data_IF_900169943875
#
_entry.id   IF_900169943875
#
_cell.length_a   1.000
_cell.length_b   1.000
_cell.length_c   1.000
_cell.angle_alpha   90.00
_cell.angle_beta   90.00
_cell.angle_gamma   90.00
#
_symmetry.space_group_name_H-M   'P 1'
#
loop_
_entity.id
_entity.type
_entity.pdbx_description
1 polymer ?
#
# COMPACT_ATOMS: atom_id res chain seq x y z
N UNK A 1 25.74 5.28 20.80
CA UNK A 1 25.27 6.45 20.42
C UNK A 1 24.29 6.28 19.16
N UNK A 2 22.90 5.96 18.95
CA UNK A 2 22.15 5.85 18.65
C UNK A 2 21.99 7.20 17.71
N UNK A 3 22.16 8.03 16.91
CA UNK A 3 21.95 9.08 16.39
C UNK A 3 20.55 9.30 15.20
N UNK A 4 19.84 9.82 16.23
CA UNK A 4 18.43 10.36 15.42
C UNK A 4 18.66 10.44 14.62
N UNK A 5 18.81 9.85 12.96
CA UNK A 5 18.84 9.84 11.97
C UNK A 5 17.48 10.09 11.28
N UNK A 6 17.68 11.92 11.20
CA UNK A 6 16.25 12.15 9.82
C UNK A 6 16.16 11.24 8.50
N UNK A 7 15.18 10.82 8.13
CA UNK A 7 15.33 10.27 6.86
C UNK A 7 15.83 11.03 5.88
N UNK A 8 15.90 12.47 6.26
CA UNK A 8 16.19 13.74 4.94
C UNK A 8 17.28 13.54 5.54
N UNK A 9 18.23 13.11 5.66
CA UNK A 9 19.82 13.09 5.97
C UNK A 9 20.43 11.98 4.69
N UNK A 10 19.15 11.15 3.93
CA UNK A 10 19.59 10.30 3.11
C UNK A 10 19.52 11.08 1.89
N UNK A 11 20.03 11.54 0.85
CA UNK A 11 20.46 12.05 -0.38
C UNK A 11 19.05 11.36 -0.83
N UNK A 12 18.93 9.90 -1.23
CA UNK A 12 18.01 9.26 -1.97
C UNK A 12 16.87 8.84 -1.38
N UNK A 13 16.70 9.12 -0.81
CA UNK A 13 15.35 9.68 0.17
C UNK A 13 15.10 10.50 -0.19
N UNK A 14 15.47 11.41 -0.08
CA UNK A 14 15.06 13.21 -0.29
C UNK A 14 14.51 13.04 -2.17
N UNK A 15 15.45 12.62 -2.42
CA UNK A 15 14.85 12.54 -4.13
C UNK A 15 13.66 11.91 -4.38
N UNK A 16 13.49 10.24 -3.99
CA UNK A 16 12.81 9.66 -3.96
C UNK A 16 11.14 10.09 -3.68
N UNK A 17 11.98 10.57 -1.81
CA UNK A 17 10.11 11.52 -1.49
C UNK A 17 10.10 12.53 -1.99
N UNK A 18 10.79 13.46 -2.89
CA UNK A 18 10.02 14.89 -3.65
C UNK A 18 9.10 14.47 -4.69
N UNK A 19 9.81 13.34 -5.27
CA UNK A 19 9.01 12.49 -6.41
C UNK A 19 7.93 12.26 -6.38
N UNK A 20 7.81 11.83 -5.66
CA UNK A 20 6.42 10.97 -4.54
C UNK A 20 5.35 12.07 -4.46
N UNK A 21 5.89 13.08 -3.43
CA UNK A 21 5.03 14.53 -3.67
C UNK A 21 4.84 14.80 -4.65
N UNK A 22 5.72 15.37 -6.04
CA UNK A 22 5.50 15.80 -7.33
C UNK A 22 4.18 15.07 -7.83
N UNK A 23 4.44 13.72 -7.75
CA UNK A 23 3.82 12.69 -8.89
C UNK A 23 1.88 13.04 -8.29
N UNK A 24 2.09 12.90 -6.53
CA UNK A 24 0.86 12.93 -5.83
C UNK A 24 -0.01 14.12 -6.34
N UNK A 25 0.68 15.49 -6.20
CA UNK A 25 0.12 16.58 -7.09
C UNK A 25 -0.34 16.35 -7.89
N UNK A 26 0.38 15.93 -9.07
CA UNK A 26 -0.35 15.65 -10.31
C UNK A 26 -1.53 14.95 -10.43
N UNK A 27 -1.70 13.66 -9.67
CA UNK A 27 -1.88 12.52 -9.75
C UNK A 27 -3.91 12.99 -9.25
N UNK A 28 -3.81 14.20 -8.00
CA UNK A 28 -4.80 14.59 -7.08
C UNK A 28 -5.88 15.77 -8.76
N UNK A 29 -4.75 16.43 -9.13
CA UNK A 29 -5.60 17.42 -10.29
C UNK A 29 -6.33 16.66 -11.83
N UNK A 30 -5.17 15.53 -11.57
CA UNK A 30 -5.55 14.42 -12.96
C UNK A 30 -7.37 14.22 -12.11
N UNK A 31 -7.33 13.98 -10.91
CA UNK A 31 -8.73 13.26 -10.41
C UNK A 31 -9.82 14.37 -10.75
N UNK A 32 -9.50 15.55 -9.87
CA UNK A 32 -10.15 16.82 -10.75
C UNK A 32 -10.96 17.27 -12.16
N UNK A 33 -9.69 16.80 -12.97
CA UNK A 33 -10.05 17.10 -14.37
C UNK A 33 -10.74 15.97 -14.75
N UNK A 34 -10.30 14.89 -14.90
CA UNK A 34 -11.14 13.52 -15.19
C UNK A 34 -12.49 13.40 -14.82
N UNK A 35 -12.75 13.99 -13.40
CA UNK A 35 -14.41 14.06 -13.60
C UNK A 35 -15.05 15.22 -14.10
N UNK A 36 -14.19 16.35 -14.40
CA UNK A 36 -14.55 17.10 -15.46
C UNK A 36 -14.95 16.97 -16.84
N UNK A 37 -13.75 15.98 -17.57
CA UNK A 37 -13.97 15.58 -18.68
C UNK A 37 -15.21 13.95 -18.50
N UNK A 38 -15.27 13.92 -17.98
CA UNK A 38 -16.18 12.26 -17.78
C UNK A 38 -17.93 13.10 -17.80
N UNK A 39 -17.82 14.48 -17.04
CA UNK A 39 -19.26 15.19 -17.48
C UNK A 39 -19.02 15.58 -18.71
N UNK A 40 -18.15 16.17 -19.45
CA UNK A 40 -18.45 16.58 -20.30
C UNK A 40 -18.63 15.70 -21.78
N UNK A 41 -18.15 14.51 -21.60
CA UNK A 41 -18.45 13.49 -22.32
C UNK A 41 -20.01 12.79 -22.15
N UNK A 42 -19.77 12.78 -21.47
CA UNK A 42 -20.97 11.04 -20.52
C UNK A 42 -22.07 12.01 -19.81
N UNK A 43 -22.28 13.63 -19.41
CA UNK A 43 -23.72 14.27 -18.96
C UNK A 43 -23.87 13.37 -17.54
N UNK A 44 -25.03 13.64 -18.35
CA UNK A 44 -25.94 12.74 -16.59
C UNK A 44 -24.87 11.55 -16.19
N UNK A 45 -24.71 10.82 -17.36
CA UNK A 45 -23.85 9.11 -17.21
C UNK A 45 -22.59 9.03 -16.48
N UNK A 46 -21.82 10.82 -16.30
CA UNK A 46 -20.34 10.72 -15.90
C UNK A 46 -20.73 9.69 -14.24
N UNK A 47 -21.58 9.69 -13.81
CA UNK A 47 -21.25 8.47 -12.62
C UNK A 47 -20.92 7.49 -12.29
N UNK A 48 -21.88 6.84 -13.50
CA UNK A 48 -21.66 5.38 -14.03
C UNK A 48 -19.64 5.55 -14.72
N UNK A 49 -19.68 6.46 -15.32
CA UNK A 49 -18.10 6.21 -16.22
C UNK A 49 -17.18 6.58 -14.82
N UNK A 50 -16.96 7.32 -13.93
CA UNK A 50 -16.18 7.44 -12.68
C UNK A 50 -16.50 6.32 -11.96
N UNK A 51 -17.34 5.22 -11.47
CA UNK A 51 -17.70 4.26 -11.24
C UNK A 51 -16.98 3.39 -11.55
N UNK A 52 -16.86 3.20 -12.96
CA UNK A 52 -16.52 2.25 -13.89
C UNK A 52 -14.50 2.41 -14.00
N UNK A 53 -14.45 3.60 -13.74
CA UNK A 53 -12.78 4.16 -14.19
C UNK A 53 -12.50 3.13 -12.64
N UNK A 54 -12.98 3.91 -11.33
CA UNK A 54 -12.53 2.90 -10.04
C UNK A 54 -12.52 1.62 -10.20
N UNK A 55 -13.39 0.90 -10.21
CA UNK A 55 -13.10 -0.53 -10.87
C UNK A 55 -12.55 -0.60 -11.36
N UNK A 56 -11.88 0.04 -13.11
CA UNK A 56 -10.88 -0.43 -13.55
C UNK A 56 -9.72 -0.01 -12.79
N UNK A 57 -9.48 0.66 -12.01
CA UNK A 57 -8.07 1.25 -11.25
C UNK A 57 -8.09 -0.11 -10.56
N UNK A 58 -8.93 -0.64 -9.64
CA UNK A 58 -8.87 -1.74 -8.62
C UNK A 58 -8.24 -3.16 -9.61
N UNK A 59 -8.99 -3.22 -10.38
CA UNK A 59 -8.69 -4.58 -11.31
C UNK A 59 -7.14 -4.51 -11.94
N UNK A 60 -6.53 -2.87 -12.40
CA UNK A 60 -5.43 -2.70 -12.99
C UNK A 60 -4.19 -3.22 -11.53
N UNK A 61 -4.52 -3.02 -10.58
CA UNK A 61 -4.13 -2.98 -9.16
C UNK A 61 -3.80 -4.32 -9.09
N UNK A 62 -4.88 -5.40 -8.99
CA UNK A 62 -5.00 -6.67 -8.61
C UNK A 62 -3.90 -7.18 -9.79
N UNK A 63 -4.13 -6.99 -10.62
CA UNK A 63 -3.38 -8.19 -11.98
C UNK A 63 -2.28 -7.52 -12.05
N UNK A 64 -1.77 -6.43 -12.06
CA UNK A 64 -0.35 -5.64 -12.74
C UNK A 64 0.56 -6.04 -11.99
N UNK A 65 0.12 -5.23 -10.92
CA UNK A 65 1.33 -5.25 -9.30
C UNK A 65 2.00 -6.52 -8.75
N UNK A 66 1.64 -7.52 -9.00
CA UNK A 66 2.39 -9.18 -8.79
C UNK A 66 2.86 -9.49 -10.27
N UNK A 67 2.31 -9.21 -11.27
CA UNK A 67 3.30 -9.58 -12.26
C UNK A 67 4.52 -8.58 -12.65
N UNK A 68 4.33 -6.72 -11.78
CA UNK A 68 5.23 -6.34 -11.92
C UNK A 68 6.74 -6.43 -10.75
N UNK A 69 5.50 -7.30 -10.14
CA UNK A 69 6.77 -7.51 -8.71
C UNK A 69 7.43 -8.61 -9.27
N UNK A 70 6.86 -9.59 -9.98
CA UNK A 70 7.66 -10.60 -10.59
C UNK A 70 9.05 -10.76 -11.70
N UNK A 71 8.93 -9.42 -12.34
CA UNK A 71 9.26 -8.73 -13.03
C UNK A 71 10.62 -7.71 -12.82
N UNK A 72 10.57 -7.34 -11.59
CA UNK A 72 11.29 -6.58 -10.77
C UNK A 72 12.85 -6.61 -11.08
N UNK A 73 12.81 -7.72 -11.21
CA UNK A 73 14.68 -8.13 -11.28
C UNK A 73 15.32 -8.09 -12.72
N UNK A 74 14.09 -8.13 -13.99
CA UNK A 74 14.35 -8.26 -15.16
C UNK A 74 15.29 -6.70 -15.56
N UNK A 75 14.90 -5.24 -14.80
CA UNK A 75 15.89 -4.42 -15.62
C UNK A 75 16.17 -3.61 -14.39
N UNK A 76 17.30 -2.71 -14.26
CA UNK A 76 17.45 -1.57 -13.30
C UNK A 76 16.64 -0.81 -12.88
N UNK A 77 16.04 -0.91 -11.30
CA UNK A 77 15.26 -0.51 -10.92
C UNK A 77 15.23 1.35 -11.56
N UNK A 78 15.87 1.90 -11.36
CA UNK A 78 15.79 3.47 -11.91
C UNK A 78 15.43 3.12 -13.11
N UNK A 79 15.43 2.67 -14.11
CA UNK A 79 15.09 2.35 -15.61
C UNK A 79 13.78 1.96 -15.30
N UNK A 80 13.33 0.95 -14.43
CA UNK A 80 11.87 0.72 -14.31
C UNK A 80 10.91 1.52 -14.13
N UNK A 81 11.47 2.64 -12.79
CA UNK A 81 10.76 3.81 -12.09
C UNK A 81 10.80 4.99 -13.11
N UNK A 82 11.82 5.17 -14.19
CA UNK A 82 11.51 6.35 -14.66
C UNK A 82 10.93 5.99 -16.20
N UNK A 83 11.26 4.96 -16.82
CA UNK A 83 10.04 4.78 -17.98
C UNK A 83 8.71 4.46 -17.68
N UNK A 84 8.72 4.22 -16.53
CA UNK A 84 6.96 3.95 -16.26
C UNK A 84 6.44 5.36 -15.88
N UNK A 85 7.62 6.30 -15.12
CA UNK A 85 6.43 8.17 -14.97
C UNK A 85 6.81 8.94 -16.56
N UNK A 86 7.86 8.49 -17.26
CA UNK A 86 7.88 8.57 -18.85
C UNK A 86 6.32 8.33 -19.53
N UNK A 87 6.10 6.82 -19.42
CA UNK A 87 4.72 6.54 -19.77
C UNK A 87 3.90 7.11 -19.55
N UNK A 88 3.43 7.07 -17.90
CA UNK A 88 2.11 8.28 -16.67
C UNK A 88 2.19 9.61 -17.84
N UNK A 89 3.11 10.21 -17.41
CA UNK A 89 3.36 11.72 -18.50
C UNK A 89 3.04 11.69 -19.90
N UNK A 90 3.31 10.62 -20.69
CA UNK A 90 3.00 10.40 -21.89
C UNK A 90 1.12 10.35 -22.40
N UNK A 91 0.79 9.53 -21.55
CA UNK A 91 -0.44 8.76 -21.39
C UNK A 91 -1.68 9.67 -20.90
N UNK A 92 -1.29 10.42 -19.90
CA UNK A 92 -1.69 11.65 -19.78
C UNK A 92 -1.92 13.03 -20.27
N UNK A 93 -0.66 13.27 -20.86
CA UNK A 93 -0.70 13.92 -22.35
C UNK A 93 -1.64 13.85 -23.65
N UNK A 94 -1.85 12.68 -23.56
CA UNK A 94 -3.24 12.37 -24.74
C UNK A 94 -5.07 12.59 -23.99
N UNK A 95 -4.57 12.21 -22.73
CA UNK A 95 -6.19 13.18 -21.93
C UNK A 95 -7.01 13.78 -22.71
N UNK A 96 -6.71 15.80 -23.11
CA UNK A 96 -7.03 16.55 -23.39
C UNK A 96 -7.63 16.26 -24.77
N UNK A 97 -7.19 15.64 -25.55
CA UNK A 97 -7.82 15.02 -26.57
C UNK A 97 -8.83 14.00 -27.06
N UNK A 98 -9.34 13.27 -26.27
CA UNK A 98 -10.76 12.42 -25.66
C UNK A 98 -11.72 13.13 -26.37
N UNK A 99 -12.06 12.42 -27.32
CA UNK A 99 -13.71 12.62 -27.90
C UNK A 99 -14.66 11.43 -27.29
N UNK A 100 -14.08 10.54 -26.81
CA UNK A 100 -15.17 9.10 -26.45
C UNK A 100 -14.69 8.83 -25.37
N UNK A 101 -16.00 8.10 -24.37
CA UNK A 101 -15.90 7.46 -23.58
C UNK A 101 -14.88 6.63 -22.82
N UNK A 102 -14.83 5.17 -24.25
CA UNK A 102 -14.12 4.45 -24.14
C UNK A 102 -12.45 4.75 -24.10
N UNK A 103 -11.94 5.92 -24.90
CA UNK A 103 -10.94 6.34 -24.66
C UNK A 103 -10.38 6.31 -23.37
N UNK A 104 -10.94 6.83 -22.55
CA UNK A 104 -10.99 7.54 -21.28
C UNK A 104 -10.40 6.28 -20.48
N UNK A 105 -11.32 4.68 -20.77
CA UNK A 105 -11.27 3.94 -19.91
C UNK A 105 -10.06 3.10 -20.42
N UNK A 106 -9.18 3.53 -21.68
CA UNK A 106 -8.16 2.79 -21.93
C UNK A 106 -6.91 3.17 -21.55
N UNK A 107 -6.83 4.92 -21.82
CA UNK A 107 -5.95 5.58 -21.31
C UNK A 107 -5.92 6.00 -19.44
N UNK A 108 -7.26 5.34 -19.08
CA UNK A 108 -6.85 5.82 -17.60
C UNK A 108 -6.42 4.11 -16.95
N UNK A 109 -7.15 3.13 -17.54
CA UNK A 109 -6.18 1.49 -17.50
C UNK A 109 -4.50 1.64 -17.51
N UNK A 110 -4.27 2.24 -18.45
CA UNK A 110 -2.74 1.98 -18.56
C UNK A 110 -2.08 2.79 -17.66
N UNK A 111 -2.68 4.18 -17.28
CA UNK A 111 -2.06 4.72 -16.49
C UNK A 111 -1.40 4.53 -15.02
N UNK A 112 -3.04 3.74 -14.63
CA UNK A 112 -3.28 2.86 -13.58
C UNK A 112 -2.14 1.97 -13.62
N UNK A 113 -2.23 1.07 -14.78
CA UNK A 113 -1.37 -0.25 -14.46
C UNK A 113 0.06 0.39 -14.79
N UNK A 114 0.24 1.39 -14.95
CA UNK A 114 1.94 1.62 -15.20
C UNK A 114 2.27 2.18 -13.50
N UNK A 115 1.31 2.64 -12.61
CA UNK A 115 1.38 3.11 -11.26
C UNK A 115 1.20 1.84 -10.00
N UNK A 116 0.38 0.81 -10.60
CA UNK A 116 0.51 -0.65 -9.86
C UNK A 116 2.11 -1.49 -10.07
N UNK A 117 2.63 -1.16 -11.52
CA UNK A 117 3.91 -1.17 -11.82
C UNK A 117 4.87 -0.83 -11.06
N UNK A 118 4.75 0.48 -10.55
CA UNK A 118 5.64 1.38 -9.93
C UNK A 118 5.86 1.41 -8.70
N UNK A 119 4.39 1.18 -7.89
CA UNK A 119 4.21 1.70 -6.48
C UNK A 119 5.20 0.33 -5.68
N UNK A 120 5.22 -0.70 -6.24
CA UNK A 120 5.62 -1.54 -4.95
C UNK A 120 6.99 -2.09 -5.21
N UNK A 121 7.80 -1.45 -6.48
CA UNK A 121 9.04 -0.92 -6.70
C UNK A 121 9.92 -0.72 -5.88
N UNK A 122 9.07 0.89 -5.97
CA UNK A 122 9.18 2.03 -5.23
C UNK A 122 8.95 1.84 -3.69
N UNK A 123 8.24 1.16 -2.94
CA UNK A 123 8.06 0.80 -1.71
C UNK A 123 9.63 -0.49 -1.10
N UNK A 124 9.71 -0.90 -2.21
CA UNK A 124 10.56 -2.14 -1.40
C UNK A 124 11.96 -1.23 -1.39
N UNK A 125 12.06 -0.01 -2.45
CA UNK A 125 13.43 0.57 -2.36
C UNK A 125 13.95 1.12 -1.05
N UNK A 126 12.87 1.74 -0.50
CA UNK A 126 12.76 2.94 0.58
C UNK A 126 13.54 1.96 1.90
N UNK A 127 12.85 0.77 2.31
CA UNK A 127 13.87 0.44 3.46
C UNK A 127 15.49 -0.26 3.49
N UNK A 128 15.59 -0.08 1.47
CA UNK A 128 17.02 -0.53 1.59
C UNK A 128 17.54 0.82 1.68
N UNK A 129 17.27 2.29 1.54
CA UNK A 129 17.78 3.42 1.84
C UNK A 129 17.85 3.95 3.18
N UNK A 130 16.82 3.66 3.66
CA UNK A 130 16.64 3.66 5.42
C UNK A 130 16.44 1.97 5.89
N UNK A 131 17.75 1.81 6.19
CA UNK A 131 18.24 0.13 7.06
C UNK A 131 17.60 0.53 8.41
N UNK A 132 17.81 1.69 9.19
CA UNK A 132 17.35 1.72 10.74
C UNK A 132 16.34 2.18 10.67
N UNK A 133 15.65 0.71 11.48
CA UNK A 133 14.19 0.74 11.92
C UNK A 133 13.54 2.20 12.17
N UNK A 134 13.80 2.93 13.23
CA UNK A 134 13.54 4.29 13.12
C UNK A 134 13.19 5.27 12.11
N UNK A 135 14.56 5.33 11.71
CA UNK A 135 14.04 6.68 9.91
C UNK A 135 13.10 5.63 8.78
N UNK A 136 12.86 4.12 9.00
CA UNK A 136 12.32 4.02 8.11
C UNK A 136 10.43 4.46 8.21
N UNK A 137 9.91 4.26 9.99
CA UNK A 137 9.05 4.26 10.32
C UNK A 137 8.62 5.97 9.78
N UNK A 138 9.53 6.46 10.37
CA UNK A 138 9.91 8.03 10.31
C UNK A 138 9.09 8.11 8.84
N UNK A 139 10.17 7.40 7.92
CA UNK A 139 10.03 7.63 6.56
C UNK A 139 8.54 7.05 5.96
N UNK A 140 8.02 6.14 6.76
CA UNK A 140 6.39 5.82 6.67
C UNK A 140 5.43 6.58 7.01
N UNK A 141 5.26 7.05 7.78
CA UNK A 141 4.37 8.43 8.40
C UNK A 141 4.62 10.22 7.80
N UNK A 142 5.98 9.97 7.23
CA UNK A 142 5.97 11.10 6.13
C UNK A 142 4.96 10.71 4.60
N UNK A 143 5.55 9.58 4.39
CA UNK A 143 5.03 9.31 2.98
C UNK A 143 3.23 9.22 3.04
N UNK A 144 2.55 8.79 4.29
CA UNK A 144 1.21 9.22 4.67
C UNK A 144 0.86 10.38 5.06
N UNK A 145 1.59 11.68 5.18
CA UNK A 145 1.33 12.70 5.40
C UNK A 145 1.20 13.15 3.84
N UNK A 146 2.27 12.76 3.01
CA UNK A 146 1.89 13.07 2.12
C UNK A 146 0.77 12.66 1.33
N UNK A 147 0.36 11.60 1.14
CA UNK A 147 -1.16 11.16 1.15
C UNK A 147 -2.64 11.82 1.27
N UNK A 148 -1.96 12.07 2.54
CA UNK A 148 -3.10 12.88 3.35
C UNK A 148 -3.09 14.43 2.86
N UNK A 149 -2.30 15.01 2.34
CA UNK A 149 -2.00 15.91 2.04
C UNK A 149 -2.25 16.22 0.49
N UNK A 150 -2.33 15.57 0.09
CA UNK A 150 -2.98 15.19 -1.61
C UNK A 150 -4.48 15.61 -1.87
N UNK A 151 -4.94 14.87 -0.72
CA UNK A 151 -6.45 14.58 -0.71
C UNK A 151 -6.97 15.90 -0.24
N UNK A 152 -6.14 16.20 0.53
CA UNK A 152 -6.64 17.53 1.29
C UNK A 152 -6.69 18.68 0.11
N UNK A 153 -5.36 19.09 -0.69
CA UNK A 153 -4.91 20.04 -0.93
C UNK A 153 -4.98 20.28 -2.45
N UNK A 154 -5.06 19.30 -3.04
CA UNK A 154 -5.30 18.81 -4.88
C UNK A 154 -6.53 19.17 -5.31
N UNK A 155 -7.87 19.23 -4.38
CA UNK A 155 -9.05 19.68 -4.38
C UNK A 155 -9.01 21.54 -4.43
N UNK A 156 -8.59 22.09 -3.82
CA UNK A 156 -8.17 23.18 -3.47
C UNK A 156 -7.48 23.56 -4.59
N UNK A 157 -5.87 23.26 -4.65
CA UNK A 157 -5.10 24.00 -6.07
C UNK A 157 -5.91 23.52 -7.29
N UNK A 158 -6.69 22.38 -7.70
CA UNK A 158 -7.41 22.57 -8.97
C UNK A 158 -8.14 23.45 -9.09
N UNK A 159 -9.18 23.52 -8.02
CA UNK A 159 -10.05 25.47 -7.81
C UNK A 159 -9.36 25.79 -7.96
N UNK A 160 -8.04 26.60 -7.32
CA UNK A 160 -7.56 27.49 -8.19
C UNK A 160 -6.58 28.02 -9.08
N UNK A 161 -6.27 26.83 -10.16
CA UNK A 161 -6.00 26.80 -11.28
C UNK A 161 -6.79 27.08 -12.13
N UNK A 162 -8.07 26.57 -12.16
CA UNK A 162 -9.24 26.39 -12.69
C UNK A 162 -9.68 27.87 -13.02
N UNK A 163 -9.22 29.00 -12.10
CA UNK A 163 -9.91 30.00 -12.49
C UNK A 163 -8.89 30.68 -13.74
N UNK A 164 -8.03 30.90 -13.23
CA UNK A 164 -6.86 31.08 -14.89
C UNK A 164 -6.86 29.75 -16.10
N UNK A 165 -6.86 29.02 -15.82
CA UNK A 165 -7.02 28.18 -16.92
C UNK A 165 -7.78 26.83 -16.80
N UNK A 166 -8.05 26.38 -18.47
CA UNK A 166 -9.02 24.96 -18.39
C UNK A 166 -8.96 23.74 -17.58
N UNK A 167 -9.77 23.06 -17.71
CA UNK A 167 -9.41 21.92 -16.98
C UNK A 167 -8.48 20.84 -18.03
N UNK A 168 -8.29 21.23 -19.01
CA UNK A 168 -6.95 20.38 -19.98
C UNK A 168 -6.02 21.14 -19.23
N UNK A 169 -5.62 21.73 -19.02
CA UNK A 169 -4.20 22.25 -18.45
C UNK A 169 -3.84 21.52 -17.63
N UNK A 170 -4.75 20.92 -16.52
CA UNK A 170 -4.84 20.28 -15.45
C UNK A 170 -3.87 19.03 -15.59
N UNK A 171 -4.76 18.08 -16.96
CA UNK A 171 -3.57 17.12 -17.19
C UNK A 171 -2.14 17.53 -18.03
N UNK A 172 -2.19 18.90 -18.19
CA UNK A 172 -0.80 19.19 -18.28
C UNK A 172 0.15 19.56 -17.32
N UNK A 173 -0.13 19.68 -16.24
CA UNK A 173 0.37 20.07 -14.81
C UNK A 173 0.96 18.59 -15.00
N UNK A 174 0.04 17.60 -14.66
CA UNK A 174 0.46 16.25 -14.64
C UNK A 174 1.13 15.44 -15.29
N UNK A 175 1.39 15.52 -16.07
CA UNK A 175 2.46 15.19 -17.11
C UNK A 175 3.13 15.73 -17.02
N UNK A 176 3.78 17.17 -16.77
CA UNK A 176 4.87 17.59 -16.03
C UNK A 176 5.23 17.39 -14.82
N UNK A 177 4.49 16.82 -13.94
CA UNK A 177 4.80 16.40 -12.40
C UNK A 177 5.35 14.78 -12.85
N UNK A 178 5.00 13.96 -13.52
CA UNK A 178 5.14 12.69 -13.92
C UNK A 178 6.95 12.79 -14.41
N UNK A 179 7.01 13.98 -15.53
CA UNK A 179 8.26 14.20 -16.30
C UNK A 179 9.48 14.56 -15.05
N UNK A 180 8.60 15.52 -13.81
CA UNK A 180 9.92 15.87 -12.90
C UNK A 180 10.00 14.87 -11.90
N UNK A 181 8.82 13.97 -11.60
CA UNK A 181 9.25 12.91 -10.89
C UNK A 181 10.30 11.85 -11.67
N UNK A 182 10.30 11.71 -12.89
CA UNK A 182 11.51 11.05 -13.49
C UNK A 182 13.19 11.20 -13.24
N UNK A 183 12.39 12.86 -13.30
CA UNK A 183 14.01 13.60 -13.18
C UNK A 183 14.37 13.47 -11.94
N UNK A 184 13.68 13.37 -11.24
CA UNK A 184 14.35 13.09 -10.11
C UNK A 184 14.78 12.06 -9.11
N UNK A 185 14.17 10.59 -9.85
CA UNK A 185 14.08 9.45 -9.57
C UNK A 185 15.85 9.37 -10.60
N UNK A 186 15.89 9.88 -11.96
CA UNK A 186 16.84 10.03 -12.84
C UNK A 186 18.43 10.10 -11.59
N UNK A 187 18.03 11.21 -11.29
CA UNK A 187 19.11 11.57 -10.34
C UNK A 187 19.49 10.76 -9.30
N UNK A 188 18.69 9.93 -8.08
CA UNK A 188 18.52 9.42 -6.85
C UNK A 188 19.51 8.00 -7.04
N UNK A 189 20.51 7.60 -6.51
CA UNK A 189 20.99 6.60 -5.88
C UNK A 189 20.31 5.64 -5.35
N UNK A 190 19.68 4.92 -6.20
CA UNK A 190 18.90 3.97 -6.09
C UNK A 190 19.68 2.44 -5.91
N UNK A 191 19.76 1.67 -4.79
CA UNK A 191 20.24 0.37 -4.84
C UNK A 191 19.50 -0.56 -6.00
N UNK A 192 20.08 -1.41 -6.42
CA UNK A 192 20.17 -2.37 -7.22
C UNK A 192 19.17 -3.75 -6.25
N UNK A 193 18.65 -4.36 -6.77
CA UNK A 193 18.18 -5.55 -5.88
C UNK A 193 19.29 -6.14 -6.35
N UNK A 194 18.87 -7.34 -4.71
CA UNK A 194 19.36 -8.39 -4.85
C UNK A 194 19.05 -9.60 -5.66
N UNK A 195 20.19 -10.05 -6.19
CA UNK A 195 20.09 -11.49 -7.14
C UNK A 195 18.45 -12.39 -6.51
N UNK A 196 17.95 -12.67 -7.06
CA UNK A 196 16.97 -14.22 -6.67
C UNK A 196 17.47 -15.66 -6.77
N UNK A 197 17.68 -16.36 -5.96
CA UNK A 197 17.88 -17.75 -6.20
C UNK A 197 17.58 -18.42 -7.11
N UNK A 198 15.74 -17.84 -7.09
CA UNK A 198 15.15 -18.55 -7.95
C UNK A 198 15.03 -18.57 -9.44
N UNK A 199 15.27 -19.68 -10.47
CA UNK A 199 15.37 -19.62 -11.71
C UNK A 199 13.93 -19.93 -12.51
N UNK A 200 13.21 -19.59 -11.84
CA UNK A 200 11.34 -19.82 -12.28
C UNK A 200 11.47 -18.44 -13.22
N UNK A 201 10.66 -18.28 -14.69
CA UNK A 201 10.43 -17.35 -15.32
C UNK A 201 9.25 -16.27 -14.82
N UNK A 202 8.97 -15.62 -15.06
CA UNK A 202 8.19 -14.26 -14.13
C UNK A 202 6.90 -14.90 -13.87
N UNK A 203 5.64 -15.96 -14.45
CA UNK A 203 4.66 -16.56 -13.80
C UNK A 203 5.42 -17.39 -12.35
N UNK A 204 6.45 -17.84 -12.38
CA UNK A 204 6.77 -18.92 -11.30
C UNK A 204 7.28 -17.53 -10.07
N UNK A 205 7.67 -16.56 -10.52
CA UNK A 205 7.98 -15.51 -9.55
C UNK A 205 6.79 -14.51 -8.90
N UNK A 206 5.74 -14.28 -9.82
CA UNK A 206 4.36 -13.70 -9.36
C UNK A 206 4.10 -14.38 -8.77
N UNK A 207 3.54 -15.71 -8.89
CA UNK A 207 2.78 -16.45 -8.24
C UNK A 207 3.99 -16.87 -6.30
N UNK A 208 4.80 -16.99 -6.67
CA UNK A 208 5.82 -17.02 -5.60
C UNK A 208 5.76 -15.86 -4.40
N UNK A 209 5.11 -14.28 -4.90
CA UNK A 209 5.62 -13.19 -4.10
C UNK A 209 4.23 -13.28 -3.45
N UNK A 210 2.89 -14.00 -4.18
CA UNK A 210 1.32 -13.90 -3.75
C UNK A 210 1.40 -15.27 -2.52
N UNK A 211 1.82 -16.25 -2.71
CA UNK A 211 1.87 -17.58 -2.32
C UNK A 211 2.81 -17.93 -0.78
N UNK A 212 4.04 -16.99 -0.99
CA UNK A 212 5.24 -16.66 0.18
C UNK A 212 4.22 -15.60 1.15
N UNK A 213 3.87 -14.23 0.38
CA UNK A 213 2.86 -13.71 1.33
C UNK A 213 1.35 -14.44 2.50
N UNK A 214 0.73 -14.83 1.92
CA UNK A 214 -0.27 -16.06 2.27
C UNK A 214 0.39 -17.06 3.01
N UNK A 215 1.63 -17.63 3.29
CA UNK A 215 2.12 -18.56 3.74
C UNK A 215 2.67 -18.04 4.70
N UNK A 216 2.74 -16.92 5.26
CA UNK A 216 3.67 -15.65 6.39
C UNK A 216 2.51 -15.96 7.54
N UNK A 217 2.43 -15.76 8.45
CA UNK A 217 1.07 -15.59 9.39
C UNK A 217 0.49 -14.00 9.53
N UNK A 218 2.06 -13.40 10.24
CA UNK A 218 1.99 -12.26 10.66
C UNK A 218 1.30 -11.36 8.73
N UNK A 219 1.60 -11.86 7.50
CA UNK A 219 1.33 -11.09 6.57
C UNK A 219 -0.27 -11.27 6.20
N UNK A 220 -0.61 -12.51 6.64
CA UNK A 220 -2.10 -13.02 6.68
C UNK A 220 -2.87 -11.86 7.76
N UNK A 221 -2.49 -11.86 8.86
CA UNK A 221 -3.35 -11.06 9.83
C UNK A 221 -3.27 -9.37 8.80
N UNK A 222 -2.38 -9.04 9.02
CA UNK A 222 -1.68 -7.51 7.90
C UNK A 222 -2.63 -7.52 6.98
N UNK A 223 -2.97 -8.69 5.85
CA UNK A 223 -4.21 -8.67 5.38
C UNK A 223 -5.40 -8.21 5.69
N UNK A 224 -6.31 -8.98 6.77
CA UNK A 224 -7.33 -9.11 7.89
C UNK A 224 -7.20 -7.82 7.57
N UNK A 225 -6.43 -6.73 8.66
CA UNK A 225 -6.25 -5.49 8.82
C UNK A 225 -6.58 -4.38 7.80
N UNK A 226 -5.72 -5.03 6.61
CA UNK A 226 -6.18 -3.99 5.82
C UNK A 226 -7.57 -4.42 4.97
N UNK A 227 -7.89 -5.59 5.23
CA UNK A 227 -10.05 -5.58 4.84
C UNK A 227 -10.55 -4.27 5.82
N UNK A 228 -10.44 -4.96 7.03
CA UNK A 228 -10.61 -3.44 7.93
C UNK A 228 -11.20 -2.55 7.48
N UNK A 229 -9.31 -1.95 7.58
CA UNK A 229 -9.11 -0.37 6.80
C UNK A 229 -9.82 -0.34 5.64
N UNK A 230 -9.97 -0.78 4.78
CA UNK A 230 -10.88 -0.79 3.31
C UNK A 230 -12.60 -1.06 4.00
N UNK A 231 -12.77 -1.76 5.06
CA UNK A 231 -14.30 -1.63 5.31
C UNK A 231 -14.56 -0.20 5.61
N UNK A 232 -13.82 0.92 6.48
CA UNK A 232 -13.88 1.69 6.94
C UNK A 232 -14.02 2.68 5.99
N UNK A 233 -12.41 2.53 5.13
CA UNK A 233 -12.22 3.90 4.41
C UNK A 233 -13.29 3.57 3.19
N UNK A 234 -13.81 2.28 2.73
CA UNK A 234 -15.15 2.94 1.65
C UNK A 234 -16.34 3.25 2.06
N UNK A 235 -16.53 3.24 3.30
CA UNK A 235 -17.57 4.12 4.40
C UNK A 235 -17.43 5.28 4.24
N UNK A 236 -15.89 5.93 4.37
CA UNK A 236 -15.60 7.61 4.46
C UNK A 236 -15.75 8.35 3.15
N UNK A 237 -15.25 7.20 2.17
CA UNK A 237 -15.22 7.48 0.59
C UNK A 237 -16.22 7.53 -0.35
N UNK A 238 -17.09 6.41 -0.03
CA UNK A 238 -18.65 6.81 -0.55
C UNK A 238 -19.84 7.11 0.27
N UNK A 239 -19.72 7.06 0.99
CA UNK A 239 -21.04 7.19 2.03
C UNK A 239 -20.55 8.54 3.21
N UNK A 240 -19.88 9.57 2.83
CA UNK A 240 -19.63 11.02 3.51
C UNK A 240 -20.68 11.82 2.83
N UNK A 241 -20.80 11.90 1.17
CA UNK A 241 -21.67 12.77 0.89
C UNK A 241 -22.99 12.14 1.05
N UNK A 242 -23.58 10.90 1.15
CA UNK A 242 -24.51 10.64 1.61
C UNK A 242 -25.12 11.07 3.09
N UNK A 243 -24.04 10.92 3.72
CA UNK A 243 -24.42 11.22 5.26
C UNK A 243 -24.54 12.63 5.20
N UNK A 244 -23.33 13.39 4.62
CA UNK A 244 -23.63 15.33 5.11
C UNK A 244 -24.85 15.74 4.36
N UNK A 245 -24.86 15.36 3.35
CA UNK A 245 -26.04 16.06 2.36
C UNK A 245 -27.77 15.29 2.19
N UNK A 246 -27.80 14.03 2.39
CA UNK A 246 -29.10 13.15 2.55
C UNK A 246 -29.62 13.24 3.86
N UNK A 247 -28.69 12.97 5.11
CA UNK A 247 -29.21 13.12 6.39
C UNK A 247 -28.88 14.18 7.12
N UNK A 248 -27.76 14.86 6.93
CA UNK A 248 -27.38 16.05 8.08
C UNK A 248 -27.98 17.06 7.02
N UNK A 249 -28.72 17.44 6.34
CA UNK A 249 -29.41 18.30 5.09
C UNK A 249 -28.13 19.61 5.12
N UNK A 250 -26.71 19.19 5.04
CA UNK A 250 -25.79 20.23 4.83
C UNK A 250 -25.21 20.51 3.16
N UNK A 251 -24.60 21.37 3.28
CA UNK A 251 -23.93 21.64 2.01
C UNK A 251 -22.74 21.13 1.38
N UNK A 252 -21.91 21.02 0.25
CA UNK A 252 -20.53 20.31 0.31
C UNK A 252 -19.10 21.53 0.80
N UNK A 253 -19.83 22.31 1.91
CA UNK A 253 -18.99 22.48 2.94
C UNK A 253 -18.68 21.24 3.60
N UNK A 254 -19.70 20.89 4.77
CA UNK A 254 -19.75 19.92 5.11
C UNK A 254 -19.42 18.62 5.35
N UNK A 255 -19.79 18.19 3.55
CA UNK A 255 -18.62 16.58 2.82
C UNK A 255 -17.25 17.55 2.96
N UNK A 256 -16.58 18.23 2.22
CA UNK A 256 -15.37 19.03 3.05
C UNK A 256 -15.03 18.47 4.12
N UNK A 257 -15.66 19.22 5.22
CA UNK A 257 -15.35 19.26 6.29
C UNK A 257 -15.12 18.17 7.03
N UNK A 258 -16.26 17.11 7.12
CA UNK A 258 -16.21 15.99 7.27
C UNK A 258 -14.70 14.80 6.83
N UNK A 259 -14.03 14.72 5.37
CA UNK A 259 -13.16 14.87 4.57
C UNK A 259 -11.88 15.09 5.42
N UNK A 260 -11.96 16.46 5.86
CA UNK A 260 -11.26 17.17 6.27
C UNK A 260 -10.90 16.17 8.25
N UNK A 261 -11.77 16.24 8.60
CA UNK A 261 -11.93 15.31 9.65
C UNK A 261 -11.23 14.17 10.17
N UNK A 262 -11.64 13.48 9.12
CA UNK A 262 -10.76 12.25 8.72
C UNK A 262 -9.56 12.21 8.58
N UNK A 263 -9.31 13.31 7.68
CA UNK A 263 -7.60 13.87 7.47
C UNK A 263 -6.74 14.07 8.37
N UNK A 264 -7.37 14.96 9.62
CA UNK A 264 -7.12 15.55 10.60
C UNK A 264 -6.80 14.38 11.37
N UNK A 265 -7.29 13.45 11.57
CA UNK A 265 -7.08 12.42 12.46
C UNK A 265 -6.26 11.64 11.91
N UNK A 266 -5.72 11.27 10.49
CA UNK A 266 -4.72 10.30 9.64
C UNK A 266 -3.55 11.16 10.35
N UNK A 267 -3.34 12.62 9.83
CA UNK A 267 -2.32 13.43 10.04
C UNK A 267 -1.89 13.22 11.42
N UNK A 268 -2.75 13.45 12.36
CA UNK A 268 -2.49 13.21 13.96
C UNK A 268 -2.16 11.93 14.64
N UNK A 269 -2.42 10.88 13.90
CA UNK A 269 -1.81 8.82 13.92
C UNK A 269 -1.19 9.20 13.12
N UNK A 270 -0.40 9.71 12.17
CA UNK A 270 1.15 9.68 11.39
C UNK A 270 1.85 10.25 12.00
N UNK A 271 1.71 11.76 12.68
CA UNK A 271 3.08 11.78 13.89
C UNK A 271 3.19 11.42 14.83
N UNK A 272 1.80 10.61 15.77
CA UNK A 272 2.67 9.72 16.53
C UNK A 272 2.74 8.54 16.79
N UNK A 273 2.93 7.65 15.26
CA UNK A 273 2.86 6.26 15.09
C UNK A 273 4.26 6.16 15.24
N UNK A 274 5.58 7.06 15.12
CA UNK A 274 7.00 6.58 15.57
C UNK A 274 7.13 6.62 16.93
N UNK A 275 6.78 7.00 17.94
CA UNK A 275 6.71 7.40 19.23
C UNK A 275 5.99 5.95 19.18
N UNK A 276 4.78 5.87 19.65
CA UNK A 276 3.73 4.95 20.09
C UNK A 276 4.68 3.67 19.38
N UNK A 277 4.88 3.18 18.37
CA UNK A 277 5.34 1.61 18.02
C UNK A 277 6.79 1.46 18.63
N UNK A 278 6.96 2.10 19.32
CA UNK A 278 8.42 1.92 20.21
C UNK A 278 7.83 1.32 21.50
N UNK A 279 6.69 1.79 22.17
CA UNK A 279 6.15 1.73 23.30
C UNK A 279 5.16 0.16 23.06
N UNK A 280 4.32 0.18 22.49
CA UNK A 280 3.11 -0.80 21.89
C UNK A 280 3.29 -1.68 21.01
N UNK A 281 4.67 -1.69 20.59
CA UNK A 281 4.76 -2.81 19.40
C UNK A 281 3.73 -2.39 18.33
N UNK A 282 3.96 -2.96 16.35
CA UNK A 282 2.98 -3.21 15.64
C UNK A 282 1.77 -3.65 15.77
N UNK A 283 1.93 -4.72 16.34
CA UNK A 283 0.32 -5.62 16.66
C UNK A 283 -0.27 -4.68 17.43
N UNK A 284 -0.52 -4.38 18.33
CA UNK A 284 -1.20 -3.37 19.40
C UNK A 284 -1.28 -2.54 19.08
N UNK A 285 -0.57 -1.79 18.27
CA UNK A 285 -0.86 -0.51 17.51
C UNK A 285 -1.46 -0.47 16.48
N UNK A 286 -1.90 -1.57 15.67
CA UNK A 286 -2.56 -1.64 14.75
C UNK A 286 -3.77 -2.23 14.87
N UNK A 287 -4.08 -3.26 15.62
CA UNK A 287 -5.13 -3.55 16.04
C UNK A 287 -5.93 -2.43 17.04
N UNK A 288 -5.43 -1.32 17.91
CA UNK A 288 -5.79 -0.40 18.80
C UNK A 288 -7.03 0.20 17.74
N UNK A 289 -5.48 0.57 16.62
CA UNK A 289 -5.64 1.86 15.74
C UNK A 289 -7.27 1.16 15.52
N UNK A 290 -7.54 -0.67 14.39
CA UNK A 290 -8.87 -0.45 13.71
C UNK A 290 -9.69 -0.43 14.21
N UNK A 291 -9.69 -1.32 15.93
CA UNK A 291 -10.93 -1.55 16.77
C UNK A 291 -11.75 -0.13 16.70
N UNK A 292 -10.81 0.81 16.82
CA UNK A 292 -11.24 2.47 17.23
C UNK A 292 -11.84 3.01 15.86
N UNK A 293 -11.65 2.77 15.24
CA UNK A 293 -11.90 2.62 13.63
C UNK A 293 -13.53 2.17 13.43
N UNK A 294 -13.26 0.42 13.70
CA UNK A 294 -14.35 -0.20 13.71
C UNK A 294 -15.79 0.20 14.67
N UNK A 295 -14.90 0.34 15.75
CA UNK A 295 -16.01 1.13 16.89
C UNK A 295 -17.01 2.17 16.26
N UNK A 296 -16.16 3.13 15.94
CA UNK A 296 -16.81 4.63 15.37
C UNK A 296 -17.98 4.53 14.13
N UNK A 297 -18.04 3.08 13.16
CA UNK A 297 -18.65 3.10 12.51
C UNK A 297 -19.89 2.37 13.24
N UNK A 298 -19.39 1.63 14.04
CA UNK A 298 -20.93 0.82 14.91
C UNK A 298 -21.60 1.66 15.37
N UNK A 299 -21.23 3.15 16.09
CA UNK A 299 -21.55 3.87 17.20
C UNK A 299 -22.30 4.86 15.87
N UNK A 300 -21.44 5.01 14.97
CA UNK A 300 -22.64 6.24 13.47
C UNK A 300 -23.59 5.19 13.26
N UNK A 301 -23.89 4.16 12.97
CA UNK A 301 -24.76 3.29 12.74
C UNK A 301 -25.97 3.22 14.15
N UNK A 302 -25.40 3.13 15.07
CA UNK A 302 -26.12 3.13 16.78
C UNK A 302 -26.81 4.73 16.75
N UNK A 303 -26.15 5.60 16.20
CA UNK A 303 -26.87 6.80 16.28
C UNK A 303 -28.18 7.08 15.53
N UNK A 304 -27.44 6.66 13.94
CA UNK A 304 -28.56 6.83 13.42
C UNK A 304 -29.86 5.89 13.94
N UNK A 305 -29.76 4.88 13.89
CA UNK A 305 -30.86 4.03 14.30
C UNK A 305 -32.02 4.61 15.88
N UNK A 306 -30.68 5.62 16.33
CA UNK A 306 -31.44 6.01 17.61
C UNK A 306 -32.43 7.64 17.00
N UNK A 307 -32.12 8.02 15.63
CA UNK A 307 -32.29 9.74 15.93
C UNK A 307 -31.75 10.23 16.83
N UNK A 308 -30.25 10.57 17.09
CA UNK A 308 -29.66 11.10 17.48
C UNK A 308 -28.29 11.69 16.83
N UNK A 309 -28.41 11.44 14.98
CA UNK A 309 -27.26 12.13 14.24
C UNK A 309 -27.73 13.14 14.45
N UNK A 310 -25.85 13.23 14.69
CA UNK A 310 -25.41 15.19 15.18
C UNK A 310 -24.06 15.47 14.10
N UNK A 311 -24.03 16.50 13.62
CA UNK A 311 -22.94 17.30 12.42
C UNK A 311 -21.78 16.98 13.96
N UNK A 312 -21.65 17.25 14.81
CA UNK A 312 -20.78 17.22 16.13
C UNK A 312 -19.84 15.70 16.08
N UNK A 313 -21.10 15.02 16.35
CA UNK A 313 -20.78 13.33 16.95
C UNK A 313 -20.57 12.77 15.51
N UNK A 314 -20.57 13.00 14.56
CA UNK A 314 -20.25 12.03 13.10
C UNK A 314 -18.63 12.85 13.05
N UNK A 315 -18.45 14.16 13.32
CA UNK A 315 -17.51 14.86 12.43
C UNK A 315 -16.29 13.72 13.78
N UNK A 316 -16.17 13.56 14.71
CA UNK A 316 -15.56 13.05 16.19
C UNK A 316 -15.09 11.72 15.60
N UNK A 317 -16.29 10.95 15.02
CA UNK A 317 -16.21 9.74 14.78
C UNK A 317 -15.54 9.66 13.63
N UNK A 318 -15.57 10.67 12.26
CA UNK A 318 -14.54 10.48 11.23
C UNK A 318 -13.04 10.76 11.70
N UNK A 319 -13.17 11.52 12.77
CA UNK A 319 -11.26 12.07 13.23
C UNK A 319 -10.65 10.76 13.76
N UNK A 320 -11.84 9.96 14.40
CA UNK A 320 -11.29 9.05 15.17
C UNK A 320 -11.31 7.17 14.00
N UNK A 321 -12.14 7.39 12.98
CA UNK A 321 -11.98 6.49 11.69
C UNK A 321 -10.79 6.89 10.91
N UNK A 322 -10.50 8.21 10.69
CA UNK A 322 -9.23 8.44 10.15
C UNK A 322 -7.84 8.39 11.34
N UNK A 323 -8.21 8.48 12.22
CA UNK A 323 -7.07 8.27 12.83
C UNK A 323 -6.67 6.60 13.18
N UNK A 324 -7.95 5.81 13.28
CA UNK A 324 -7.65 4.31 13.51
C UNK A 324 -6.83 3.79 12.13
N UNK A 325 -7.46 4.40 10.94
CA UNK A 325 -6.94 3.27 9.56
C UNK A 325 -5.61 3.83 9.57
N UNK A 326 -4.77 4.78 9.62
CA UNK A 326 -3.85 4.87 9.64
C UNK A 326 -2.91 4.72 10.39
N UNK A 327 -3.23 4.47 11.66
CA UNK A 327 -2.38 3.47 12.85
C UNK A 327 -2.51 2.17 12.47
N UNK A 328 -3.80 1.78 11.99
CA UNK A 328 -3.43 -0.32 11.20
C UNK A 328 -2.74 0.37 10.04
N UNK A 329 -2.70 1.39 8.79
CA UNK A 329 -2.39 1.09 8.32
C UNK A 329 -0.71 0.94 7.82
N UNK A 330 -0.25 2.39 8.87
CA UNK A 330 1.23 3.09 8.10
C UNK A 330 2.10 1.77 8.69
N UNK A 331 1.95 1.58 9.54
CA UNK A 331 2.99 0.30 9.96
C UNK A 331 3.22 -1.03 9.26
N UNK A 332 2.33 -1.19 8.29
CA UNK A 332 2.36 -2.54 7.73
C UNK A 332 3.81 -2.90 6.53
N UNK A 333 4.22 -1.47 6.28
CA UNK A 333 4.95 -1.79 5.42
C UNK A 333 6.38 -2.52 5.79
N UNK A 334 6.55 -1.95 7.64
CA UNK A 334 7.40 -3.03 7.97
C UNK A 334 7.48 -4.24 8.19
N UNK A 335 6.38 -4.69 8.54
CA UNK A 335 5.70 -6.23 8.26
C UNK A 335 6.22 -6.52 7.07
N UNK A 336 5.47 -6.44 6.28
CA UNK A 336 6.36 -6.54 4.98
C UNK A 336 7.70 -6.65 5.01
N UNK A 337 8.72 -5.74 5.08
CA UNK A 337 10.31 -5.78 4.95
C UNK A 337 10.78 -6.91 5.85
N UNK A 338 10.12 -6.91 7.28
CA UNK A 338 11.15 -8.00 7.72
C UNK A 338 10.89 -9.41 7.25
N UNK A 339 9.41 -9.12 6.69
CA UNK A 339 9.10 -10.98 5.52
C UNK A 339 9.78 -11.46 4.85
N UNK A 340 10.33 -10.50 3.70
CA UNK A 340 11.01 -10.70 2.69
C UNK A 340 12.40 -11.06 2.81
N UNK A 341 12.64 -11.93 1.92
CA UNK A 341 14.30 -11.93 1.72
C UNK A 341 14.81 -10.44 1.17
N UNK A 342 15.87 -10.36 0.71
CA UNK A 342 16.61 -8.95 0.18
C UNK A 342 16.57 -9.32 -1.27
N UNK A 343 15.96 -10.64 -2.06
CA UNK A 343 16.33 -10.20 -3.56
C UNK A 343 14.26 -10.56 -3.81
N UNK A 344 13.87 -10.92 -2.29
CA UNK A 344 12.18 -11.45 -2.51
C UNK A 344 11.43 -9.45 -2.39
N UNK A 345 12.33 -8.60 -1.87
CA UNK A 345 11.38 -7.61 -1.23
C UNK A 345 10.20 -7.13 -2.23
N UNK A 346 10.34 -6.56 -3.78
CA UNK A 346 9.57 -6.76 -4.28
C UNK A 346 8.36 -7.56 -4.99
N UNK A 347 8.80 -8.77 -4.75
CA UNK A 347 7.36 -9.38 -4.80
C UNK A 347 6.65 -9.76 -3.78
N UNK A 348 7.09 -9.27 -2.73
CA UNK A 348 5.98 -9.15 -1.42
C UNK A 348 5.55 -8.09 -1.35
N UNK A 349 6.10 -6.64 -1.15
CA UNK A 349 5.32 -5.37 -1.99
C UNK A 349 4.43 -5.57 -3.23
N UNK A 350 4.81 -6.15 -3.93
CA UNK A 350 3.60 -6.21 -5.37
C UNK A 350 2.52 -7.39 -4.91
N UNK A 351 3.00 -8.29 -4.12
CA UNK A 351 1.61 -9.49 -3.19
C UNK A 351 1.06 -8.22 -2.38
N UNK A 352 1.59 -7.87 -1.31
CA UNK A 352 0.62 -6.65 -0.84
C UNK A 352 -0.04 -5.69 -1.06
N UNK A 353 0.48 -5.16 -2.14
CA UNK A 353 -0.31 -4.23 -2.81
C UNK A 353 -1.48 -4.70 -3.46
N UNK A 354 -1.31 -5.68 -4.40
CA UNK A 354 -2.36 -6.10 -5.39
C UNK A 354 -3.71 -6.65 -3.83
N UNK A 355 -3.09 -7.36 -2.93
CA UNK A 355 -4.10 -8.46 -1.55
C UNK A 355 -5.13 -7.03 -1.58
N UNK A 356 -3.94 -6.07 -1.17
CA UNK A 356 -4.85 -5.24 -0.24
C UNK A 356 -5.74 -4.09 -1.02
N UNK A 357 -5.73 -4.02 -2.38
CA UNK A 357 -6.53 -3.65 -3.33
C UNK A 357 -8.09 -4.40 -3.01
N UNK A 358 -7.30 -5.71 -3.49
CA UNK A 358 -8.67 -6.59 -3.07
C UNK A 358 -9.41 -5.90 -2.48
N UNK A 359 -9.31 -6.26 -1.26
CA UNK A 359 -10.13 -5.71 -0.21
C UNK A 359 -10.65 -4.77 -0.49
N UNK A 360 -10.12 -3.41 -0.99
CA UNK A 360 -11.04 -2.25 -1.57
C UNK A 360 -12.14 -2.25 -2.55
N UNK A 361 -11.78 -3.38 -3.17
CA UNK A 361 -13.12 -3.79 -4.38
C UNK A 361 -13.84 -4.14 -4.30
N UNK A 362 -14.22 -5.52 -2.84
CA UNK A 362 -14.70 -5.87 -2.09
C UNK A 362 -15.44 -4.49 -1.18
N UNK A 363 -14.98 -4.19 -0.23
CA UNK A 363 -15.49 -3.18 0.72
C UNK A 363 -16.48 -1.99 -0.46
N UNK A 364 -15.76 -1.59 -1.21
CA UNK A 364 -16.81 -0.47 -2.14
C UNK A 364 -17.56 -1.28 -2.75
N UNK A 365 -17.76 -2.32 -3.20
CA UNK A 365 -19.08 -3.18 -3.35
C UNK A 365 -20.17 -2.96 -2.42
N UNK A 366 -20.12 -3.87 -1.24
CA UNK A 366 -20.82 -4.05 -0.09
C UNK A 366 -21.32 -2.54 0.46
N UNK A 367 -20.43 -1.74 0.86
CA UNK A 367 -20.56 -0.59 1.46
C UNK A 367 -21.37 0.34 0.38
N UNK A 368 -20.89 0.79 -0.87
CA UNK A 368 -21.54 1.41 -1.92
C UNK A 368 -23.01 0.61 -2.02
N UNK A 369 -23.05 -0.22 -2.27
CA UNK A 369 -24.54 -0.99 -2.43
C UNK A 369 -25.47 -0.74 -1.67
N UNK A 370 -24.93 -1.56 -0.60
CA UNK A 370 -25.85 -1.42 0.75
C UNK A 370 -26.27 0.29 1.67
N UNK A 371 -25.33 1.26 1.25
CA UNK A 371 -25.67 2.74 1.35
C UNK A 371 -27.06 3.50 -0.03
N UNK A 372 -26.98 2.22 -0.72
CA UNK A 372 -27.93 2.85 -2.15
C UNK A 372 -29.00 2.23 -1.81
N UNK A 373 -29.03 0.89 -1.09
CA UNK A 373 -30.09 0.21 -1.68
C UNK A 373 -30.80 -0.20 -0.32
N UNK A 374 -29.86 0.11 0.97
CA UNK A 374 -30.63 -0.32 2.22
C UNK A 374 -30.36 1.14 3.11
N UNK A 375 -31.13 1.30 4.74
CA UNK A 375 -30.76 2.89 4.92
C UNK A 375 -29.41 2.71 5.57
N UNK A 376 -28.98 4.16 5.83
CA UNK A 376 -27.25 4.21 5.23
C UNK A 376 -26.65 3.71 7.02
N UNK A 377 -27.70 3.31 7.90
CA UNK A 377 -27.29 3.01 9.25
C UNK A 377 -27.27 1.67 9.09
N UNK A 378 -27.68 0.51 7.79
CA UNK A 378 -27.35 -0.56 7.70
C UNK A 378 -25.52 -0.77 6.95
N UNK A 379 -25.36 0.46 6.37
CA UNK A 379 -23.77 0.26 5.77
C UNK A 379 -22.82 0.95 6.91
N UNK A 380 -23.25 1.71 8.02
CA UNK A 380 -22.74 1.57 8.75
C UNK A 380 -22.18 0.48 9.65
N UNK A 381 -23.36 -0.04 10.00
CA UNK A 381 -23.13 -1.44 10.74
C UNK A 381 -22.78 -2.35 9.75
N UNK A 382 -22.83 -2.47 8.80
CA UNK A 382 -22.03 -3.54 8.23
C UNK A 382 -20.58 -3.16 7.79
N UNK A 383 -19.89 -2.03 7.95
CA UNK A 383 -18.56 -1.64 7.66
C UNK A 383 -17.94 -1.85 8.62
N UNK A 384 -18.77 -1.72 9.95
CA UNK A 384 -18.44 -1.92 11.54
C UNK A 384 -17.79 -3.04 11.62
N UNK A 385 -19.02 -4.07 11.69
CA UNK A 385 -18.58 -5.30 11.68
C UNK A 385 -18.13 -6.25 10.59
N UNK A 386 -18.17 -5.87 9.67
CA UNK A 386 -16.71 -6.35 8.44
C UNK A 386 -15.53 -6.00 9.24
N UNK A 387 -15.39 -5.07 10.01
CA UNK A 387 -13.76 -4.45 10.24
C UNK A 387 -13.98 -5.21 11.59
N UNK A 388 -14.95 -5.33 12.84
CA UNK A 388 -14.63 -6.42 14.01
C UNK A 388 -13.99 -7.67 13.69
N UNK A 389 -15.09 -8.47 12.68
CA UNK A 389 -15.00 -9.69 11.46
C UNK A 389 -13.38 -9.70 11.52
N UNK A 390 -12.81 -8.56 11.14
CA UNK A 390 -11.67 -8.49 10.26
C UNK A 390 -10.24 -8.78 11.42
N UNK A 391 -10.75 -8.14 12.70
CA UNK A 391 -9.81 -7.46 13.74
C UNK A 391 -10.25 -9.51 14.41
N UNK A 392 -11.23 -10.07 14.89
CA UNK A 392 -10.63 -11.22 15.48
C UNK A 392 -9.90 -12.18 14.41
N UNK A 393 -10.36 -12.23 12.98
CA UNK A 393 -9.79 -12.93 11.80
C UNK A 393 -7.83 -12.55 12.25
N UNK A 394 -7.56 -11.49 12.19
CA UNK A 394 -6.56 -10.96 12.25
C UNK A 394 -5.72 -11.36 13.57
N UNK A 395 -6.22 -11.36 14.79
CA UNK A 395 -5.92 -11.89 16.10
C UNK A 395 -5.58 -13.50 15.83
N UNK A 396 -6.66 -14.22 14.93
CA UNK A 396 -6.23 -15.57 15.25
C UNK A 396 -5.34 -16.09 14.22
N UNK A 397 -5.10 -15.04 12.80
CA UNK A 397 -3.67 -15.83 12.15
C UNK A 397 -2.49 -14.96 12.71
N UNK A 398 -2.58 -14.06 13.43
CA UNK A 398 -1.10 -12.73 13.83
C UNK A 398 -0.49 -13.89 14.55
N UNK A 399 0.54 -14.23 15.31
CA UNK A 399 0.83 -15.07 16.35
C UNK A 399 1.60 -13.75 17.37
N UNK A 400 1.08 -14.18 18.84
CA UNK A 400 0.94 -13.10 19.80
C UNK A 400 2.51 -12.89 20.24
N UNK A 401 3.19 -13.74 19.85
CA UNK A 401 4.89 -14.02 19.62
C UNK A 401 5.48 -13.56 18.34
N UNK A 402 5.61 -12.71 17.89
CA UNK A 402 5.87 -12.47 16.60
C UNK A 402 7.38 -12.34 16.58
N UNK A 403 8.42 -13.56 16.46
CA UNK A 403 9.85 -13.62 16.43
C UNK A 403 9.71 -13.25 15.36
N UNK A 404 11.61 -12.60 15.66
CA UNK A 404 11.85 -12.29 14.18
C UNK A 404 12.60 -13.47 13.69
N UNK A 405 13.48 -13.70 14.87
CA UNK A 405 13.85 -15.34 14.36
C UNK A 405 13.87 -16.55 15.35
N UNK A 406 13.59 -17.57 14.15
CA UNK A 406 12.88 -18.71 14.73
C UNK A 406 13.80 -20.25 14.34
N UNK A 407 13.90 -20.88 16.03
CA UNK A 407 14.83 -22.19 15.82
C UNK A 407 14.16 -22.93 15.05
N UNK A 408 14.73 -23.63 13.84
CA UNK A 408 14.16 -24.62 13.19
C UNK A 408 14.92 -25.56 12.44
N UNK A 409 14.49 -27.04 11.88
CA UNK A 409 15.65 -28.24 11.68
C UNK A 409 14.93 -28.33 10.50
N UNK A 410 16.44 -27.90 9.52
CA UNK A 410 16.37 -28.72 8.17
C UNK A 410 16.76 -30.22 8.18
N UNK A 411 15.98 -31.13 7.56
CA UNK A 411 16.91 -32.48 7.16
C UNK A 411 18.19 -32.21 5.76
N UNK A 412 18.76 -32.63 6.01
CA UNK A 412 19.98 -33.13 5.53
C UNK A 412 18.95 -33.43 3.84
N UNK A 413 20.28 -32.69 2.91
CA UNK A 413 19.51 -32.01 1.82
C UNK A 413 20.63 -31.83 0.30
N UNK A 414 20.19 -31.90 -0.63
CA UNK A 414 21.25 -31.94 -1.85
C UNK A 414 20.68 -30.53 -2.52
N UNK A 415 21.29 -29.43 -2.79
CA UNK A 415 21.17 -28.13 -3.95
C UNK A 415 22.02 -27.72 -4.11
N UNK A 416 21.88 -26.68 -5.45
CA UNK A 416 22.58 -25.84 -6.19
C UNK A 416 21.92 -24.37 -5.99
N UNK A 417 22.87 -23.29 -5.23
CA UNK A 417 22.72 -21.97 -5.03
C UNK A 417 23.59 -21.34 -5.16
N UNK A 418 23.66 -20.07 -5.77
CA UNK A 418 25.04 -18.79 -5.31
C UNK A 418 25.27 -18.64 -3.77
N UNK A 419 26.57 -18.91 -3.19
CA UNK A 419 27.09 -18.85 -2.01
C UNK A 419 28.55 -17.99 -2.26
N UNK A 420 28.91 -17.41 -0.74
CA UNK A 420 29.99 -16.45 -0.28
C UNK A 420 30.67 -17.71 0.31
N UNK A 421 31.86 -17.56 0.31
CA UNK A 421 32.72 -18.43 1.28
C UNK A 421 32.75 -18.06 2.70
N UNK A 422 32.02 -16.99 3.05
CA UNK A 422 31.94 -16.38 4.70
C UNK A 422 30.42 -16.42 4.95
N UNK A 423 29.40 -17.36 4.00
CA UNK A 423 28.14 -18.28 4.64
C UNK A 423 28.45 -19.33 5.76
N UNK A 424 28.42 -18.25 7.28
CA UNK A 424 28.48 -19.66 8.29
C UNK A 424 27.43 -20.99 7.86
N UNK A 425 26.45 -21.00 7.09
CA UNK A 425 25.88 -21.64 6.62
C UNK A 425 26.37 -23.19 5.49
N UNK A 426 27.57 -22.57 5.04
CA UNK A 426 28.46 -23.39 3.80
C UNK A 426 29.94 -23.96 4.40
N UNK A 427 30.18 -24.37 5.77
CA UNK A 427 31.44 -24.60 5.76
C UNK A 427 31.74 -26.13 5.20
N UNK A 428 32.39 -26.04 4.13
CA UNK A 428 33.24 -27.11 2.99
C UNK A 428 34.34 -26.43 2.54
N UNK A 429 35.25 -27.56 1.86
CA UNK A 429 36.92 -26.77 1.62
C UNK A 429 36.74 -27.09 0.17
N UNK A 430 36.77 -26.28 -0.44
CA UNK A 430 37.40 -26.62 -1.99
C UNK A 430 38.27 -26.73 -2.52
N UNK A 431 38.69 -27.87 -3.38
CA UNK A 431 39.94 -28.41 -3.72
C UNK A 431 40.76 -27.72 -4.84
N UNK A 432 39.99 -26.24 -4.97
CA UNK A 432 40.09 -25.23 -6.21
C UNK A 432 39.71 -23.65 -5.63
N UNK A 433 40.50 -22.74 -5.39
CA UNK A 433 40.22 -21.81 -4.63
C UNK A 433 39.84 -21.18 -6.20
N UNK A 434 38.52 -20.77 -6.32
CA UNK A 434 38.24 -19.97 -7.11
C UNK A 434 38.29 -18.06 -6.91
N UNK A 435 38.62 -17.41 -7.99
CA UNK A 435 38.89 -16.15 -7.73
C UNK A 435 38.22 -15.08 -7.87
N UNK A 436 36.73 -15.55 -7.71
CA UNK A 436 35.25 -15.15 -7.53
C UNK A 436 34.98 -15.71 -6.22
N UNK A 437 34.73 -14.58 -5.13
CA UNK A 437 33.93 -14.70 -3.68
C UNK A 437 32.60 -15.31 -3.68
N UNK A 438 31.97 -15.30 -4.98
CA UNK A 438 30.47 -16.21 -5.09
C UNK A 438 30.06 -17.01 -6.26
N UNK A 439 30.01 -18.50 -5.54
CA UNK A 439 30.12 -19.07 -6.79
C UNK A 439 29.05 -20.10 -6.68
N UNK A 440 28.27 -21.43 -8.09
CA UNK A 440 27.50 -22.11 -7.98
C UNK A 440 28.02 -23.42 -8.11
N UNK A 441 27.52 -24.53 -7.02
CA UNK A 441 27.81 -25.88 -7.47
C UNK A 441 26.98 -26.58 -6.32
N UNK A 442 26.27 -27.84 -7.27
CA UNK A 442 25.75 -28.19 -6.26
C UNK A 442 26.43 -29.34 -4.62
N UNK A 443 26.01 -29.05 -3.92
CA UNK A 443 26.36 -29.91 -2.06
C UNK A 443 25.17 -30.25 -1.81
N UNK A 444 25.92 -30.82 -0.33
CA UNK A 444 24.82 -31.79 0.49
C UNK A 444 24.64 -30.56 2.05
N UNK A 445 23.58 -30.24 2.30
CA UNK A 445 23.74 -29.88 3.80
C UNK A 445 23.40 -30.97 4.60
N UNK A 446 23.99 -30.93 5.62
CA UNK A 446 23.64 -32.12 6.74
C UNK A 446 22.52 -31.63 7.75
N UNK A 447 22.07 -32.33 8.59
CA UNK A 447 20.71 -32.05 8.94
C UNK A 447 21.71 -30.86 10.21
N UNK A 448 20.52 -29.63 10.11
CA UNK A 448 21.04 -28.40 11.00
C UNK A 448 19.91 -27.97 11.49
N UNK A 449 20.23 -27.90 12.91
CA UNK A 449 19.12 -27.03 14.10
C UNK A 449 19.89 -25.63 14.44
N UNK A 450 19.29 -24.49 13.86
CA UNK A 450 19.55 -23.81 14.31
C UNK A 450 18.52 -22.47 14.26
N UNK A 451 18.92 -21.12 14.60
CA UNK A 451 18.31 -19.96 14.69
C UNK A 451 18.73 -18.88 13.78
N UNK A 452 17.41 -18.24 13.11
CA UNK A 452 18.03 -17.18 12.13
C UNK A 452 16.75 -16.32 11.88
N UNK A 453 16.82 -15.48 11.35
CA UNK A 453 15.68 -14.94 10.85
C UNK A 453 14.86 -15.39 9.85
N UNK A 454 13.49 -15.85 10.15
CA UNK A 454 12.83 -16.57 9.06
C UNK A 454 12.02 -16.07 8.01
N UNK A 455 12.09 -16.48 6.89
CA UNK A 455 11.50 -15.88 5.66
C UNK A 455 10.80 -16.84 4.72
N UNK A 456 9.84 -17.19 4.40
CA UNK A 456 9.79 -17.75 3.50
C UNK A 456 10.44 -17.36 1.95
N UNK A 457 11.36 -18.35 1.57
CA UNK A 457 12.40 -18.64 0.28
C UNK A 457 12.13 -20.17 -0.40
N UNK A 458 13.24 -19.68 -1.09
CA UNK A 458 13.73 -21.38 -1.96
C UNK A 458 13.68 -22.91 -0.92
N UNK A 459 14.68 -22.39 0.02
CA UNK A 459 14.51 -23.08 1.48
C UNK A 459 14.11 -23.71 2.41
N UNK A 460 13.14 -22.38 2.65
CA UNK A 460 12.23 -22.48 3.43
C UNK A 460 10.87 -22.19 2.82
N UNK A 461 9.97 -23.28 2.48
CA UNK A 461 8.98 -23.33 1.70
C UNK A 461 7.81 -23.47 2.67
N UNK A 462 7.71 -23.62 3.95
CA UNK A 462 6.60 -23.56 4.85
C UNK A 462 7.19 -22.86 6.20
N UNK A 463 5.99 -22.06 6.62
CA UNK A 463 6.56 -21.94 7.85
C UNK A 463 6.32 -22.45 9.38
N UNK A 464 7.28 -23.02 10.23
CA UNK A 464 7.44 -24.22 11.05
C UNK A 464 6.12 -23.78 12.00
N UNK A 465 5.85 -25.12 12.42
CA UNK A 465 5.29 -24.90 13.43
C UNK A 465 5.86 -24.75 14.73
N UNK A 466 4.96 -23.80 15.76
CA UNK A 466 5.61 -24.08 17.12
C UNK A 466 5.52 -25.66 17.38
N UNK A 467 6.27 -26.04 18.19
CA UNK A 467 6.27 -27.14 19.08
C UNK A 467 5.31 -27.49 19.86
N UNK A 468 4.57 -26.56 20.03
CA UNK A 468 3.44 -26.73 20.84
C UNK A 468 1.68 -27.10 20.64
N UNK A 469 1.89 -26.84 19.43
CA UNK A 469 -0.02 -26.73 18.86
C UNK A 469 0.08 -28.05 17.98
N UNK A 470 0.24 -29.41 19.05
CA UNK A 470 -0.49 -30.58 18.63
C UNK A 470 -1.38 -30.81 19.67
N UNK A 471 -3.16 -30.23 19.51
CA UNK A 471 -4.04 -30.74 19.69
C UNK A 471 -4.75 -30.60 18.71
#
# INVERSE_FOLDING_TARGET
MTSNLSPFSQPAFRHLFSAQITSLIGTGLTTVALSLLAYDLAGDDAGRVLGSILVLKMVAYLVIAPVAGGMAHLLPRRMWLVGLDVLRAGIVLCLPFVDQVWQIFVLVFVVNAASAAFTPVFQAIIPEILPDEKAYTKGLSYARLAYDLENLASPALAAALLVVWSFDSLFLANSLTFAISALLIMTAQIPQAAPTDRTGGIYANTVFGIVAYLKTPRLRGLLAVYFAVSSVGAMIIVNTVVLTRGILGGTELLTTSFLACAGAGSMCAAFLIPRLIERVGERHLMLAGIVAAAVAMLLGGVLMISDLASVFAFAILWLIAGAGTTFAQTPGGRLVQRSAGDGDRSAFFAANFALSHGGWLFAYGIVGWLGSLADLSVAFLASGGMAIGSVIVAVMLWPKEDRLEIKHSHPGFWHEHPHDHNDPHHVHVHEHAAETDKHRHRHFHPPVTHKHRFVIDSHHTKWPMESGDRV
#
